data_IF_881615727352
#
_entry.id   IF_881615727352
#
_cell.length_a   1.000
_cell.length_b   1.000
_cell.length_c   1.000
_cell.angle_alpha   90.00
_cell.angle_beta   90.00
_cell.angle_gamma   90.00
#
_symmetry.space_group_name_H-M   'P 1'
#
loop_
_entity.id
_entity.type
_entity.pdbx_description
1 polymer ?
#
# COMPACT_ATOMS: atom_id res chain seq x y z
N UNK A 1 -3.55 17.08 -47.40
CA UNK A 1 -3.18 16.56 -46.66
C UNK A 1 -3.48 16.49 -45.22
N UNK A 2 -3.52 15.68 -44.90
CA UNK A 2 -4.65 14.89 -43.28
C UNK A 2 -3.35 14.62 -42.20
N UNK A 3 -3.15 15.31 -41.51
CA UNK A 3 -1.86 15.25 -40.51
C UNK A 3 -2.73 14.26 -39.27
N UNK A 4 -2.36 13.31 -39.10
CA UNK A 4 -2.57 12.17 -38.26
C UNK A 4 -1.94 13.22 -36.93
N UNK A 5 -3.04 12.91 -35.71
CA UNK A 5 -2.71 13.06 -34.39
C UNK A 5 -2.64 11.37 -33.63
N UNK A 6 -0.69 11.50 -33.53
CA UNK A 6 -0.63 10.46 -32.70
C UNK A 6 -0.69 10.56 -31.36
N UNK A 7 -1.99 9.71 -30.78
CA UNK A 7 -1.91 10.01 -29.53
C UNK A 7 -0.83 9.16 -28.69
N UNK A 8 -0.75 9.80 -27.78
CA UNK A 8 0.83 9.39 -26.90
C UNK A 8 -0.13 7.99 -26.25
N UNK A 9 -0.01 7.02 -27.18
CA UNK A 9 0.01 5.52 -24.97
C UNK A 9 -0.23 5.96 -23.77
N UNK A 10 -0.71 6.45 -23.33
CA UNK A 10 -0.28 7.06 -21.86
C UNK A 10 -0.31 5.18 -21.09
N UNK A 11 1.02 5.06 -21.27
CA UNK A 11 1.03 3.92 -20.21
C UNK A 11 0.84 4.18 -18.46
N UNK A 12 0.17 4.05 -18.53
CA UNK A 12 -0.64 4.48 -16.83
C UNK A 12 0.00 3.34 -15.70
N UNK A 13 1.11 3.26 -15.71
CA UNK A 13 1.82 2.13 -14.78
C UNK A 13 2.73 3.19 -14.19
N UNK A 14 2.96 2.72 -12.99
CA UNK A 14 3.85 3.77 -12.09
C UNK A 14 5.22 2.96 -12.52
N UNK A 15 6.15 4.36 -12.43
CA UNK A 15 7.21 4.22 -12.70
C UNK A 15 8.24 3.50 -12.19
N UNK A 16 8.62 2.22 -12.51
CA UNK A 16 9.21 0.96 -11.49
C UNK A 16 10.04 1.90 -10.53
N UNK A 17 9.98 0.79 -9.77
CA UNK A 17 10.09 1.52 -7.80
C UNK A 17 11.62 1.54 -7.78
N UNK A 18 12.33 2.70 -7.73
CA UNK A 18 14.06 2.62 -7.84
C UNK A 18 14.27 1.90 -6.61
N UNK A 19 15.42 1.03 -6.72
CA UNK A 19 15.85 0.39 -5.87
C UNK A 19 15.97 1.43 -4.21
N UNK A 20 15.56 0.84 -3.19
CA UNK A 20 15.55 1.37 -1.86
C UNK A 20 16.94 1.59 -1.66
N UNK A 21 17.57 3.03 -1.51
CA UNK A 21 18.77 3.38 -0.54
C UNK A 21 18.80 2.92 0.46
N UNK A 22 20.45 2.97 1.06
CA UNK A 22 20.66 2.79 2.75
C UNK A 22 19.45 3.80 3.35
N UNK A 23 19.56 5.24 2.88
CA UNK A 23 19.02 6.34 3.47
C UNK A 23 17.50 5.86 4.20
N UNK A 24 16.93 5.46 2.68
CA UNK A 24 15.31 4.96 2.49
C UNK A 24 15.08 3.60 3.93
N UNK A 25 16.30 2.84 3.52
CA UNK A 25 16.37 1.81 4.80
C UNK A 25 16.39 2.45 6.23
N UNK A 26 16.81 3.13 6.69
CA UNK A 26 16.83 3.90 7.94
C UNK A 26 15.51 4.44 7.75
N UNK A 27 15.15 4.92 7.04
CA UNK A 27 14.02 6.12 7.61
C UNK A 27 13.04 5.08 7.44
N UNK A 28 12.55 3.62 7.38
CA UNK A 28 12.00 2.73 7.49
C UNK A 28 12.00 2.09 8.44
N UNK A 29 13.31 1.74 9.06
CA UNK A 29 14.32 1.57 10.68
C UNK A 29 13.44 2.10 11.45
N UNK A 30 13.46 3.77 11.82
CA UNK A 30 12.92 4.83 12.81
C UNK A 30 11.30 4.71 12.35
N UNK A 31 10.79 4.33 11.03
CA UNK A 31 9.14 4.66 11.11
C UNK A 31 8.80 3.16 12.16
N UNK A 32 9.38 2.35 12.03
CA UNK A 32 8.78 0.99 12.53
C UNK A 32 9.66 1.06 13.86
N UNK A 33 10.63 1.41 14.15
CA UNK A 33 10.74 1.86 15.38
C UNK A 33 10.21 2.80 16.72
N UNK A 34 8.43 2.25 16.79
CA UNK A 34 7.52 2.69 17.18
C UNK A 34 7.00 2.04 18.57
N UNK A 35 7.31 2.73 19.58
CA UNK A 35 6.50 2.67 21.19
C UNK A 35 5.15 2.52 21.33
N UNK A 36 4.60 3.11 20.43
CA UNK A 36 2.76 2.89 20.54
C UNK A 36 2.03 2.27 19.77
N UNK A 37 2.83 1.19 19.06
CA UNK A 37 2.30 -0.10 18.48
C UNK A 37 1.45 -0.55 18.84
N UNK A 38 1.45 -0.67 20.49
CA UNK A 38 0.29 -1.60 21.29
C UNK A 38 -1.13 -0.67 21.50
N UNK A 39 -0.47 0.17 21.41
CA UNK A 39 -2.33 1.36 21.52
C UNK A 39 -2.90 1.65 20.18
N UNK A 40 -1.84 2.05 19.39
CA UNK A 40 -2.29 1.67 17.59
C UNK A 40 -3.08 0.40 17.42
N UNK A 41 -2.48 -0.69 17.82
CA UNK A 41 -3.03 -2.21 17.59
C UNK A 41 -4.55 -1.97 18.55
N UNK A 42 -4.68 -1.71 19.38
CA UNK A 42 -5.69 -1.38 20.58
C UNK A 42 -6.86 -0.48 19.97
N UNK A 43 -6.61 0.39 19.15
CA UNK A 43 -7.48 1.54 18.25
C UNK A 43 -8.46 1.47 17.07
N UNK A 44 -7.07 0.14 16.51
CA UNK A 44 -7.32 -0.48 15.13
C UNK A 44 -8.35 -1.23 15.69
N UNK A 45 -8.35 -2.45 16.50
CA UNK A 45 -8.94 -3.15 16.85
C UNK A 45 -10.17 -2.97 17.64
N UNK A 46 -10.44 -1.78 18.00
CA UNK A 46 -11.57 -1.24 18.55
C UNK A 46 -12.64 -0.71 17.26
N UNK A 47 -11.78 -0.37 16.52
CA UNK A 47 -12.88 0.32 15.65
C UNK A 47 -13.29 -0.92 14.22
N UNK A 48 -12.43 -2.22 14.22
CA UNK A 48 -12.34 -3.10 13.39
C UNK A 48 -13.79 -3.79 14.14
N UNK A 49 -13.98 -4.00 15.33
CA UNK A 49 -15.21 -4.32 15.97
C UNK A 49 -16.51 -3.74 16.16
N UNK A 50 -16.14 -2.57 15.78
CA UNK A 50 -17.76 -1.91 15.58
C UNK A 50 -18.24 -1.85 14.23
N UNK A 51 -17.45 -2.18 12.87
CA UNK A 51 -17.76 -2.59 11.84
C UNK A 51 -18.57 -3.91 12.06
N UNK A 52 -20.35 -4.05 11.94
CA UNK A 52 -20.56 -4.94 11.95
C UNK A 52 -21.84 -4.99 10.42
N UNK A 53 -21.63 -5.96 9.30
CA UNK A 53 -21.56 -7.22 9.63
C UNK A 53 -19.47 -7.02 9.68
N UNK A 54 -18.75 -7.95 10.40
CA UNK A 54 -17.32 -8.10 10.17
C UNK A 54 -17.18 -8.37 8.23
N UNK A 55 -16.53 -7.33 7.76
CA UNK A 55 -15.87 -7.50 6.41
C UNK A 55 -15.11 -8.70 6.79
N UNK A 56 -15.68 -8.81 5.34
CA UNK A 56 -14.85 -10.48 4.56
C UNK A 56 -13.74 -9.65 4.17
N UNK A 57 -12.24 -9.78 5.44
CA UNK A 57 -11.62 -9.32 4.77
C UNK A 57 -10.13 -10.19 4.30
N UNK A 58 -11.14 -12.08 4.34
CA UNK A 58 -9.97 -12.94 3.67
C UNK A 58 -9.61 -12.84 2.16
N UNK A 59 -11.19 -12.11 1.55
CA UNK A 59 -11.43 -12.21 0.08
C UNK A 59 -10.78 -10.77 -0.32
N UNK A 60 -10.55 -10.12 0.26
CA UNK A 60 -10.34 -8.63 0.33
C UNK A 60 -8.74 -8.85 -0.36
N UNK A 61 -8.36 -9.23 0.64
CA UNK A 61 -6.55 -9.41 0.81
C UNK A 61 -6.36 -10.69 0.07
N UNK A 62 -6.91 -11.22 -1.40
CA UNK A 62 -6.26 -12.82 -1.44
C UNK A 62 -4.99 -12.31 -2.43
N UNK A 63 -5.26 -10.63 -2.94
CA UNK A 63 -4.35 -10.47 -3.78
C UNK A 63 -2.93 -10.24 -2.87
N UNK A 64 -2.72 -10.04 -1.91
CA UNK A 64 -1.40 -10.39 -1.00
C UNK A 64 -0.90 -11.55 -1.17
N UNK A 65 -1.90 -12.66 -0.72
CA UNK A 65 -1.13 -14.22 -1.39
C UNK A 65 -0.36 -14.52 -2.36
N UNK A 66 -0.30 -13.33 -3.29
CA UNK A 66 0.08 -13.95 -4.76
C UNK A 66 1.43 -13.10 -4.81
N UNK A 67 2.10 -11.71 -3.38
CA UNK A 67 2.93 -11.38 -3.23
C UNK A 67 4.02 -11.80 -2.06
N UNK A 68 3.34 -12.45 -1.24
CA UNK A 68 4.16 -13.20 0.09
C UNK A 68 4.76 -14.51 -0.73
#
# INVERSE_FOLDING_TARGET
MTRARTTPAYSDHAAPLSPLRDRDLVALDEFFDRDDLLDLEQDVNRHLLRLFPEPCWEDALSFLKDYL
#
